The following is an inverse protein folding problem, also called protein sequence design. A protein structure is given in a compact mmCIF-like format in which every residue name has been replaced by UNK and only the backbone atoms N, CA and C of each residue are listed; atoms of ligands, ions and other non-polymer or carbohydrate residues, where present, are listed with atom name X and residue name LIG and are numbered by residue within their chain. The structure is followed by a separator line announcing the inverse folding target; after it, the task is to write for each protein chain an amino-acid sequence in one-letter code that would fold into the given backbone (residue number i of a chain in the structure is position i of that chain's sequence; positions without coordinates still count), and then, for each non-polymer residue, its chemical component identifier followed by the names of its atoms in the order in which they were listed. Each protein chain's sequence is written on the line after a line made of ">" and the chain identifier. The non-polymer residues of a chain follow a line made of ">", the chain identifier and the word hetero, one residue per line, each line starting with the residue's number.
data_IF_336993327800
#
_entry.id   IF_336993327800
#
_cell.length_a   1.000
_cell.length_b   1.000
_cell.length_c   1.000
_cell.angle_alpha   90.00
_cell.angle_beta   90.00
_cell.angle_gamma   90.00
#
_symmetry.space_group_name_H-M   'P 1'
#
loop_
_entity.id
_entity.type
_entity.pdbx_description
1 polymer ?
#
# COMPACT_ATOMS: atom_id res chain seq x y z
N UNK A 1 1.05 15.01 0.11
CA UNK A 1 -0.06 14.34 0.84
C UNK A 1 0.74 13.82 2.03
N UNK A 2 2.28 13.38 2.61
CA UNK A 2 2.58 13.07 3.33
C UNK A 2 3.68 14.10 4.33
N UNK A 3 4.15 14.75 3.23
CA UNK A 3 5.22 15.88 3.56
C UNK A 3 4.52 17.09 3.85
N UNK A 4 5.37 18.25 4.07
CA UNK A 4 5.15 20.01 4.49
C UNK A 4 3.62 20.25 3.85
N UNK A 5 2.83 20.65 4.16
CA UNK A 5 1.99 21.07 3.73
C UNK A 5 1.70 22.50 3.83
N UNK A 6 2.47 23.13 4.55
CA UNK A 6 2.36 24.55 4.74
C UNK A 6 2.66 25.48 3.73
N UNK A 7 2.43 26.66 3.68
CA UNK A 7 2.91 27.74 2.77
C UNK A 7 4.38 28.28 2.82
N UNK A 8 5.38 28.36 1.68
CA UNK A 8 6.70 28.98 2.27
C UNK A 8 6.75 30.57 2.46
N UNK A 9 6.75 30.97 3.37
CA UNK A 9 6.85 32.08 3.90
C UNK A 9 7.97 32.49 4.48
N UNK A 10 9.00 33.39 4.08
CA UNK A 10 9.70 33.90 4.55
C UNK A 10 9.60 34.12 6.55
N UNK A 11 8.85 34.25 6.56
CA UNK A 11 8.72 34.34 8.35
C UNK A 11 8.92 33.50 9.02
N UNK A 12 9.24 32.15 8.57
CA UNK A 12 10.18 31.06 9.47
C UNK A 12 11.39 31.21 9.82
N UNK A 13 11.68 31.91 8.37
CA UNK A 13 13.57 32.06 8.46
C UNK A 13 14.05 33.19 9.66
N UNK A 14 12.95 33.59 10.53
CA UNK A 14 13.16 34.76 11.77
C UNK A 14 13.66 34.29 12.79
N UNK A 15 13.94 32.74 12.92
CA UNK A 15 14.63 32.58 13.91
C UNK A 15 13.61 32.15 15.04
N UNK A 16 12.23 31.99 15.12
CA UNK A 16 11.64 31.94 15.97
C UNK A 16 11.61 30.30 16.14
N UNK A 17 11.81 29.93 17.80
CA UNK A 17 11.12 28.42 17.86
C UNK A 17 10.07 27.89 17.62
N UNK A 18 8.74 28.65 17.46
CA UNK A 18 7.99 28.00 17.14
C UNK A 18 7.70 27.56 15.20
N UNK A 19 8.55 28.21 14.61
CA UNK A 19 9.31 27.96 13.25
C UNK A 19 10.18 26.81 13.17
N UNK A 20 10.92 25.89 14.16
CA UNK A 20 11.45 25.01 14.00
C UNK A 20 11.01 23.94 13.27
N UNK A 21 9.81 23.22 14.03
CA UNK A 21 9.29 22.15 13.67
C UNK A 21 8.59 22.27 11.82
N UNK A 22 7.79 23.47 11.58
CA UNK A 22 7.67 24.02 10.08
C UNK A 22 8.67 23.65 9.35
N UNK A 23 10.09 24.41 9.63
CA UNK A 23 11.32 24.04 8.82
C UNK A 23 11.84 22.93 8.79
N UNK A 24 12.28 22.17 9.99
CA UNK A 24 12.51 20.43 9.75
C UNK A 24 11.39 19.84 9.51
N UNK A 25 10.30 19.73 9.20
CA UNK A 25 9.45 19.06 8.36
C UNK A 25 9.42 19.88 6.54
N UNK A 26 9.66 20.95 6.15
CA UNK A 26 10.17 21.12 5.20
C UNK A 26 11.68 20.21 4.49
N UNK A 27 12.36 20.41 5.34
CA UNK A 27 13.74 20.03 5.11
C UNK A 27 13.49 18.67 4.89
N UNK A 28 12.83 17.76 5.54
CA UNK A 28 12.50 16.42 6.09
C UNK A 28 12.07 15.87 4.59
N UNK A 29 11.20 16.68 3.89
CA UNK A 29 10.08 16.20 2.59
C UNK A 29 10.84 16.73 1.46
N UNK A 30 11.85 17.51 1.43
CA UNK A 30 12.78 17.80 0.40
C UNK A 30 13.63 17.12 0.73
N UNK A 31 14.21 16.37 1.30
CA UNK A 31 15.32 15.25 1.65
C UNK A 31 14.70 14.03 0.73
N UNK A 32 13.58 13.65 0.92
CA UNK A 32 13.09 12.42 0.31
C UNK A 32 12.39 12.78 -1.12
N UNK A 33 11.70 13.89 -1.34
CA UNK A 33 11.90 14.53 -2.42
C UNK A 33 12.90 14.44 -3.68
N UNK A 34 14.08 14.57 -3.09
CA UNK A 34 15.58 14.62 -3.68
C UNK A 34 16.25 13.19 -3.43
N UNK A 35 16.08 12.36 -2.49
CA UNK A 35 16.34 11.30 -2.70
C UNK A 35 15.36 10.50 -3.80
N UNK A 36 14.52 10.77 -4.18
CA UNK A 36 13.28 10.07 -5.33
C UNK A 36 13.82 10.69 -6.81
N UNK A 37 14.11 12.01 -6.68
CA UNK A 37 14.53 12.41 -7.80
C UNK A 37 16.04 11.61 -8.25
N UNK A 38 17.30 11.37 -7.23
CA UNK A 38 18.26 11.38 -7.92
C UNK A 38 18.40 9.73 -7.72
N UNK A 39 17.43 9.02 -7.32
CA UNK A 39 17.41 7.61 -7.26
C UNK A 39 17.91 6.73 -6.07
N UNK A 40 17.45 7.41 -4.91
CA UNK A 40 17.76 6.56 -3.55
C UNK A 40 17.00 6.29 -3.64
N UNK A 41 15.33 6.11 -4.08
CA UNK A 41 14.53 5.49 -3.45
C UNK A 41 13.92 4.50 -4.31
N UNK A 42 13.58 3.07 -4.15
CA UNK A 42 13.02 2.31 -4.83
C UNK A 42 11.49 2.80 -5.29
N UNK A 43 11.10 1.42 -5.85
CA UNK A 43 9.63 1.49 -6.31
C UNK A 43 8.76 1.55 -5.17
N UNK A 44 9.16 0.98 -4.18
CA UNK A 44 8.49 0.14 -2.64
C UNK A 44 8.79 1.56 -1.86
N UNK A 45 9.45 2.42 -2.11
CA UNK A 45 10.18 3.72 -1.47
C UNK A 45 11.06 3.11 -0.41
N UNK A 46 11.87 1.55 -0.48
CA UNK A 46 13.23 1.62 -0.04
C UNK A 46 14.25 2.34 -0.31
N UNK A 47 14.97 2.88 1.02
CA UNK A 47 16.27 3.75 0.39
C UNK A 47 17.52 2.98 0.13
N UNK A 48 17.75 3.36 -1.05
CA UNK A 48 19.00 2.52 -2.12
C UNK A 48 20.46 3.22 -1.44
N UNK A 49 21.47 2.99 -0.83
CA UNK A 49 22.73 3.15 -0.48
C UNK A 49 23.48 3.72 -2.13
N UNK A 50 23.52 5.21 -1.88
CA UNK A 50 23.83 6.12 -2.96
C UNK A 50 25.86 5.37 -2.75
N UNK A 51 26.28 5.57 -1.31
CA UNK A 51 27.71 5.25 -1.57
C UNK A 51 28.61 3.88 -1.84
N UNK A 52 27.42 2.85 -1.75
CA UNK A 52 27.65 1.76 -3.18
C UNK A 52 27.91 2.31 -4.13
N UNK A 53 27.46 3.19 -4.78
CA UNK A 53 27.83 3.70 -6.22
C UNK A 53 28.96 4.96 -6.39
N UNK A 54 29.82 5.13 -4.78
CA UNK A 54 30.64 6.06 -4.92
C UNK A 54 30.10 7.93 -5.03
N UNK A 55 29.25 7.83 -4.30
CA UNK A 55 28.39 9.09 -4.50
C UNK A 55 28.05 9.10 -2.81
N UNK A 56 27.30 10.53 -2.40
CA UNK A 56 26.88 10.68 -0.87
C UNK A 56 25.55 10.81 -0.79
N UNK A 57 24.87 9.92 0.02
CA UNK A 57 23.26 10.13 0.06
C UNK A 57 23.43 11.11 0.45
N UNK A 58 21.48 11.72 0.30
CA UNK A 58 21.60 12.95 0.04
C UNK A 58 21.20 13.38 1.59
N UNK A 59 20.79 12.50 2.26
CA UNK A 59 20.99 12.76 3.90
C UNK A 59 22.12 13.34 4.70
N UNK A 60 23.07 12.56 4.24
CA UNK A 60 24.76 13.32 4.33
C UNK A 60 24.84 14.85 4.10
N UNK A 61 23.80 15.26 3.50
CA UNK A 61 24.28 16.91 2.93
C UNK A 61 23.80 17.64 4.65
N UNK A 62 23.18 17.12 5.43
CA UNK A 62 22.47 17.73 6.48
C UNK A 62 23.92 17.53 7.78
N UNK A 63 24.50 18.30 8.25
CA UNK A 63 25.35 17.62 9.55
C UNK A 63 24.96 17.73 10.20
N UNK A 64 25.43 16.78 11.03
CA UNK A 64 25.05 16.14 12.94
C UNK A 64 25.21 16.92 13.45
N UNK A 65 25.68 18.12 13.40
CA UNK A 65 25.74 19.05 14.53
C UNK A 65 24.69 20.37 13.86
N UNK A 66 23.71 20.31 13.04
CA UNK A 66 22.69 21.22 12.83
C UNK A 66 21.96 21.23 14.02
N UNK A 67 21.53 22.48 14.30
CA UNK A 67 20.53 22.71 15.42
C UNK A 67 18.93 22.02 15.33
N UNK A 68 18.30 21.53 13.85
CA UNK A 68 17.18 20.82 13.93
C UNK A 68 17.56 19.12 13.28
N UNK A 69 18.85 18.95 13.45
CA UNK A 69 19.35 17.89 13.57
C UNK A 69 18.09 16.42 13.40
N UNK A 70 18.19 16.49 14.63
CA UNK A 70 16.93 15.38 15.63
C UNK A 70 15.77 15.55 15.21
N UNK A 71 14.86 16.89 15.28
CA UNK A 71 13.73 17.39 14.88
C UNK A 71 13.41 17.08 13.45
N UNK A 72 14.28 16.86 11.87
CA UNK A 72 14.52 16.86 10.44
C UNK A 72 14.09 15.17 10.55
N UNK A 73 15.22 14.52 11.22
CA UNK A 73 15.23 13.15 11.24
C UNK A 73 14.07 12.52 11.55
N UNK A 74 13.64 13.09 12.67
CA UNK A 74 12.33 12.33 13.05
C UNK A 74 11.20 12.52 12.37
N UNK A 75 11.19 13.56 11.83
CA UNK A 75 10.04 14.37 10.70
C UNK A 75 10.49 13.41 9.49
N UNK A 76 11.24 13.11 9.07
CA UNK A 76 11.87 12.53 8.14
C UNK A 76 11.46 10.78 8.27
N UNK A 77 12.21 9.92 9.11
CA UNK A 77 11.21 8.89 9.50
C UNK A 77 9.93 8.84 9.45
N UNK A 78 9.04 10.04 10.33
CA UNK A 78 7.66 9.59 10.07
C UNK A 78 6.98 9.69 8.56
N UNK A 79 7.76 10.77 7.98
CA UNK A 79 6.86 10.93 6.33
C UNK A 79 7.27 9.73 5.46
N UNK A 80 8.75 9.04 6.15
CA UNK A 80 8.93 7.90 5.03
C UNK A 80 8.18 6.73 5.63
N UNK A 81 7.77 6.46 6.73
CA UNK A 81 6.53 5.58 7.35
C UNK A 81 5.43 5.63 6.71
N UNK A 82 4.81 7.00 6.84
CA UNK A 82 3.20 7.31 5.92
C UNK A 82 3.28 6.79 4.62
N UNK A 83 4.38 7.31 3.65
CA UNK A 83 4.56 6.90 2.35
C UNK A 83 4.85 5.29 2.24
N UNK A 84 5.04 4.74 2.91
CA UNK A 84 5.43 3.22 2.81
C UNK A 84 4.01 2.54 3.51
N UNK A 85 3.21 2.81 4.48
CA UNK A 85 2.41 2.74 4.65
C UNK A 85 1.11 2.90 3.61
N UNK A 86 1.26 3.93 2.99
CA UNK A 86 0.69 4.12 1.54
C UNK A 86 0.50 3.41 0.68
N UNK A 87 1.08 2.70 0.55
CA UNK A 87 1.60 1.80 -0.90
C UNK A 87 0.92 0.40 -0.37
N UNK A 88 1.09 0.20 1.06
CA UNK A 88 1.16 -1.38 1.49
C UNK A 88 -0.32 -1.99 1.29
N UNK A 89 -0.48 -2.67 0.94
CA UNK A 89 -1.45 -3.87 0.72
C UNK A 89 -1.70 -5.10 1.98
N UNK A 90 -3.14 -5.21 2.45
CA UNK A 90 -2.98 -6.06 2.86
C UNK A 90 -2.31 -7.57 3.09
N UNK A 91 -1.69 -8.03 3.86
CA UNK A 91 -0.35 -8.89 3.28
C UNK A 91 -1.40 -10.36 2.82
N UNK A 92 -2.05 -10.39 2.42
CA UNK A 92 -2.88 -11.74 1.79
C UNK A 92 -3.59 -11.26 0.60
N UNK A 93 -3.04 -9.79 0.44
CA UNK A 93 -3.89 -9.26 -1.22
C UNK A 93 -2.38 -9.63 -2.50
N UNK A 94 -2.72 -9.30 -3.28
CA UNK A 94 -1.96 -9.42 -4.46
C UNK A 94 -2.04 -7.81 -5.34
N UNK A 95 -1.18 -7.23 -5.81
CA UNK A 95 -1.56 -6.47 -6.34
C UNK A 95 -1.64 -6.95 -8.20
N UNK A 96 -1.53 -8.00 -8.07
CA UNK A 96 -2.01 -8.70 -9.91
C UNK A 96 -3.28 -9.76 -9.09
N UNK A 97 -3.98 -9.69 -9.92
CA UNK A 97 -5.47 -10.84 -10.13
C UNK A 97 -4.98 -12.07 -10.23
N UNK A 98 -3.62 -12.86 -10.33
CA UNK A 98 -3.52 -13.94 -10.14
C UNK A 98 -2.74 -14.35 -9.20
N UNK A 99 -3.03 -13.98 -8.15
CA UNK A 99 -2.79 -14.74 -6.88
C UNK A 99 -3.57 -16.22 -6.80
N UNK A 100 -3.00 -16.86 -6.01
CA UNK A 100 -3.29 -18.29 -5.10
C UNK A 100 -4.79 -18.58 -4.92
N UNK A 101 -5.70 -18.73 -5.09
CA UNK A 101 -6.97 -19.01 -4.35
C UNK A 101 -7.04 -19.50 -2.58
N UNK A 102 -7.85 -18.45 -1.98
CA UNK A 102 -8.07 -19.12 -0.62
C UNK A 102 -9.53 -19.58 -0.75
N UNK A 103 -9.21 -21.20 0.54
CA UNK A 103 -10.84 -21.65 0.25
C UNK A 103 -11.79 -21.05 1.52
N UNK A 104 -12.97 -21.28 1.01
CA UNK A 104 -14.19 -20.75 1.71
C UNK A 104 -14.73 -22.05 2.33
N UNK A 105 -14.60 -22.17 3.77
CA UNK A 105 -14.86 -23.11 4.29
C UNK A 105 -16.54 -23.71 4.95
N UNK A 106 -17.07 -24.42 5.34
CA UNK A 106 -18.82 -24.32 5.60
C UNK A 106 -18.52 -24.69 7.82
N UNK A 107 -18.82 -23.77 7.85
CA UNK A 107 -18.60 -23.61 9.29
C UNK A 107 -20.13 -24.19 10.35
N UNK A 108 -20.91 -24.72 9.51
CA UNK A 108 -22.28 -25.36 9.99
C UNK A 108 -23.30 -24.87 9.71
N UNK A 109 -23.21 -23.46 8.92
CA UNK A 109 -24.37 -22.20 9.31
C UNK A 109 -23.69 -21.82 7.74
N UNK A 110 -23.03 -21.07 7.33
CA UNK A 110 -22.54 -20.36 6.49
C UNK A 110 -20.99 -20.98 5.73
N UNK A 111 -21.03 -20.63 4.50
CA UNK A 111 -19.58 -20.36 4.26
C UNK A 111 -18.73 -19.51 4.96
N UNK A 112 -17.22 -19.90 5.27
CA UNK A 112 -16.67 -18.57 5.89
C UNK A 112 -14.67 -18.91 5.55
N UNK A 113 -14.34 -17.48 6.07
CA UNK A 113 -12.79 -17.45 5.78
C UNK A 113 -12.43 -15.61 6.54
N UNK A 114 -11.55 -16.29 7.42
CA UNK A 114 -10.72 -15.20 8.40
C UNK A 114 -9.48 -15.16 7.93
N UNK A 115 -8.95 -14.35 7.58
CA UNK A 115 -7.81 -13.76 7.27
C UNK A 115 -7.37 -12.80 8.31
N UNK A 116 -5.57 -12.93 8.81
CA UNK A 116 -5.37 -12.21 9.52
C UNK A 116 -4.14 -11.07 8.43
N UNK A 117 -3.72 -9.85 8.75
CA UNK A 117 -3.19 -9.09 7.78
C UNK A 117 -2.06 -8.66 9.03
N UNK A 118 -1.07 -9.27 8.57
CA UNK A 118 -0.08 -9.01 9.25
C UNK A 118 0.58 -7.41 9.28
N UNK A 119 0.41 -6.44 7.97
CA UNK A 119 0.11 -5.24 7.34
C UNK A 119 0.10 -4.24 8.35
N UNK A 120 -1.67 -4.60 9.27
CA UNK A 120 -2.31 -3.66 9.76
C UNK A 120 -2.97 -2.00 8.99
N UNK A 121 -3.14 -2.70 7.94
CA UNK A 121 -4.01 -1.76 6.83
C UNK A 121 -5.24 -2.05 6.73
N UNK A 122 -6.09 -3.09 7.08
CA UNK A 122 -7.52 -3.73 6.68
C UNK A 122 -8.23 -2.60 6.78
N UNK A 123 -8.20 -1.54 7.59
CA UNK A 123 -9.25 -0.38 7.65
C UNK A 123 -8.92 0.84 6.71
N UNK A 124 -7.87 0.73 6.15
CA UNK A 124 -7.54 1.74 5.30
C UNK A 124 -8.07 1.18 3.79
N UNK A 125 -9.18 0.19 3.66
CA UNK A 125 -9.62 -0.57 2.11
C UNK A 125 -10.86 -0.95 2.18
N UNK A 126 -11.75 -0.43 1.47
CA UNK A 126 -13.02 -0.87 0.89
C UNK A 126 -12.98 -2.11 -0.25
N UNK A 127 -13.74 -3.53 0.43
CA UNK A 127 -13.76 -4.77 0.03
C UNK A 127 -15.22 -4.45 -0.90
N UNK A 128 -14.82 -5.19 -2.05
CA UNK A 128 -15.78 -5.41 -2.99
C UNK A 128 -15.47 -7.24 -4.28
N UNK A 129 -16.40 -7.47 -4.87
CA UNK A 129 -16.41 -8.32 -5.78
C UNK A 129 -17.30 -8.34 -6.23
N UNK A 130 -17.73 -8.55 -7.84
CA UNK A 130 -18.76 -8.81 -8.78
C UNK A 130 -19.57 -9.71 -8.59
N UNK A 131 -19.57 -10.85 -7.49
CA UNK A 131 -20.25 -12.15 -7.19
C UNK A 131 -21.13 -11.69 -5.98
N UNK A 132 -22.35 -11.81 -6.27
CA UNK A 132 -23.08 -10.99 -5.52
C UNK A 132 -23.35 -12.30 -4.50
N UNK A 133 -23.64 -12.01 -2.51
CA UNK A 133 -23.63 -12.99 -1.63
C UNK A 133 -22.36 -12.85 -1.05
N UNK A 134 -21.61 -12.35 -1.04
CA UNK A 134 -20.48 -11.94 -0.44
C UNK A 134 -20.68 -11.04 0.73
N UNK A 135 -20.17 -11.25 2.00
CA UNK A 135 -20.07 -10.07 2.97
C UNK A 135 -18.70 -10.11 3.40
N UNK A 136 -18.50 -9.06 3.69
CA UNK A 136 -17.37 -8.64 3.98
C UNK A 136 -17.34 -7.79 5.58
N UNK A 137 -16.70 -8.47 6.58
CA UNK A 137 -16.26 -7.99 8.01
C UNK A 137 -14.90 -7.66 8.37
N UNK A 138 -14.52 -6.38 8.84
CA UNK A 138 -13.23 -6.04 9.35
C UNK A 138 -13.16 -5.87 10.95
N UNK A 139 -12.51 -6.38 11.73
CA UNK A 139 -12.07 -6.21 13.04
C UNK A 139 -10.74 -6.25 13.34
N UNK A 140 -10.20 -4.70 13.74
CA UNK A 140 -9.21 -4.83 13.49
C UNK A 140 -8.43 -5.03 12.85
N UNK A 141 -7.00 -6.46 12.73
CA UNK A 141 -6.55 -6.69 11.82
C UNK A 141 -7.11 -8.36 10.81
N UNK A 142 -8.26 -8.66 11.30
CA UNK A 142 -8.79 -9.67 10.68
C UNK A 142 -10.02 -9.40 9.65
N UNK A 143 -9.85 -9.39 8.46
CA UNK A 143 -11.14 -9.81 7.30
C UNK A 143 -11.84 -11.02 7.49
N UNK A 144 -12.77 -11.26 7.87
CA UNK A 144 -14.32 -12.46 7.54
C UNK A 144 -14.82 -12.17 6.36
N UNK A 145 -14.94 -13.04 5.56
CA UNK A 145 -15.35 -13.15 4.54
C UNK A 145 -16.49 -14.13 4.70
N UNK A 146 -17.42 -14.03 4.17
CA UNK A 146 -19.27 -15.20 4.57
C UNK A 146 -19.48 -14.95 2.82
N UNK A 147 -20.25 -16.19 2.85
CA UNK A 147 -21.30 -16.63 2.18
C UNK A 147 -21.93 -17.41 2.55
N UNK A 148 -23.64 -16.85 2.01
CA UNK A 148 -24.67 -18.04 2.69
C UNK A 148 -24.73 -19.42 1.76
N UNK A 149 -24.07 -19.27 0.75
CA UNK A 149 -24.12 -20.75 -0.25
C UNK A 149 -22.62 -20.35 -0.99
N UNK A 150 -22.63 -21.84 -1.40
CA UNK A 150 -21.34 -22.14 -2.24
C UNK A 150 -20.92 -21.11 -3.60
N UNK A 151 -20.10 -20.48 -3.38
CA UNK A 151 -19.69 -20.34 -4.56
C UNK A 151 -19.68 -20.83 -5.71
N UNK A 152 -19.23 -20.36 -6.58
CA UNK A 152 -19.08 -21.64 -8.32
C UNK A 152 -18.03 -21.19 -8.49
N UNK A 153 -16.39 -21.80 -8.80
CA UNK A 153 -15.36 -21.68 -9.75
C UNK A 153 -14.98 -20.87 -8.21
N UNK A 154 -13.67 -19.62 -9.24
CA UNK A 154 -12.40 -19.41 -8.67
C UNK A 154 -13.78 -17.55 -9.03
N UNK A 155 -13.48 -16.94 -7.25
CA UNK A 155 -14.24 -15.58 -7.44
C UNK A 155 -12.66 -14.53 -7.08
N UNK A 156 -12.72 -12.99 -7.37
CA UNK A 156 -11.85 -12.42 -7.16
C UNK A 156 -12.41 -11.56 -6.19
N UNK A 157 -12.24 -10.94 -5.24
CA UNK A 157 -12.54 -9.99 -4.21
C UNK A 157 -11.17 -9.05 -4.76
N UNK A 158 -11.49 -7.54 -4.23
CA UNK A 158 -11.17 -6.19 -4.89
C UNK A 158 -10.88 -5.54 -3.54
N UNK A 159 -9.73 -5.46 -3.21
CA UNK A 159 -9.91 -4.02 -2.05
C UNK A 159 -9.08 -3.06 -2.76
N UNK A 160 -10.07 -1.76 -2.14
CA UNK A 160 -9.79 -0.29 -3.02
C UNK A 160 -9.14 0.60 -1.75
N UNK A 161 -8.41 1.17 -1.53
CA UNK A 161 -8.27 2.34 -0.49
C UNK A 161 -8.15 2.97 -1.77
N UNK A 162 -8.89 4.64 -1.25
CA UNK A 162 -9.44 5.49 -2.04
C UNK A 162 -8.56 6.30 -1.57
N UNK A 163 -7.46 7.08 -1.61
CA UNK A 163 -6.94 8.07 -0.96
C UNK A 163 -7.72 9.41 -1.53
N UNK A 164 -7.06 10.76 -0.82
CA UNK A 164 -7.43 12.17 -0.92
C UNK A 164 -6.67 12.37 -2.61
N UNK A 165 -7.09 12.84 -3.01
CA UNK A 165 -6.37 13.98 -4.38
C UNK A 165 -4.93 14.53 -3.79
N UNK A 166 -3.81 14.29 -4.56
CA UNK A 166 -3.08 14.74 -4.13
C UNK A 166 -2.13 15.15 -5.66
N UNK A 167 -0.84 16.22 -5.13
CA UNK A 167 -0.68 16.70 -6.77
C UNK A 167 0.70 15.99 -6.77
N UNK A 168 0.46 15.38 -8.19
CA UNK A 168 1.56 14.77 -8.98
C UNK A 168 3.24 15.87 -8.59
N UNK A 169 3.73 15.26 -8.71
CA UNK A 169 5.79 15.49 -8.39
C UNK A 169 5.87 15.83 -10.07
N UNK A 170 6.16 16.88 -10.86
CA UNK A 170 7.01 17.08 -12.13
C UNK A 170 8.06 17.45 -11.79
N UNK A 171 9.26 16.32 -12.62
CA UNK A 171 10.85 16.19 -12.20
C UNK A 171 11.18 16.95 -13.03
N UNK A 172 11.99 18.08 -13.93
CA UNK A 172 12.79 18.74 -14.30
C UNK A 172 14.00 18.20 -14.66
N UNK A 173 14.35 17.76 -16.05
CA UNK A 173 15.98 17.03 -15.41
C UNK A 173 16.50 17.76 -17.10
N UNK A 174 17.69 17.77 -17.48
CA UNK A 174 18.11 18.56 -18.76
C UNK A 174 18.36 17.18 -19.45
N UNK A 175 18.16 16.00 -19.25
CA UNK A 175 17.92 15.15 -20.25
C UNK A 175 19.01 14.30 -20.33
N UNK A 176 20.45 14.93 -19.70
CA UNK A 176 21.85 14.35 -19.91
C UNK A 176 22.18 13.45 -18.61
N UNK A 177 22.62 12.59 -18.79
CA UNK A 177 22.96 11.58 -17.34
C UNK A 177 24.24 12.10 -17.14
N UNK A 178 24.54 12.40 -16.05
CA UNK A 178 25.64 13.26 -15.22
C UNK A 178 25.84 14.77 -15.80
N UNK A 179 24.48 15.40 -16.25
CA UNK A 179 24.85 16.62 -17.03
C UNK A 179 24.90 17.19 -15.99
N UNK A 180 25.71 18.88 -16.19
CA UNK A 180 26.00 19.61 -15.03
C UNK A 180 25.05 20.56 -14.56
N UNK A 181 23.54 20.16 -15.27
CA UNK A 181 22.66 21.44 -14.46
C UNK A 181 21.79 20.65 -13.48
N UNK A 182 21.56 21.13 -12.17
CA UNK A 182 20.90 20.46 -11.24
C UNK A 182 19.24 20.47 -11.64
N UNK A 183 18.67 19.22 -11.27
CA UNK A 183 17.16 18.57 -11.86
C UNK A 183 16.48 19.84 -10.32
N UNK A 184 15.16 19.70 -10.64
CA UNK A 184 14.37 20.40 -9.75
C UNK A 184 12.77 20.01 -9.69
N UNK A 185 11.84 19.89 -8.73
CA UNK A 185 10.97 19.48 -8.96
C UNK A 185 9.84 20.59 -8.73
N UNK A 186 8.94 20.06 -9.28
CA UNK A 186 7.71 21.19 -9.43
C UNK A 186 5.92 20.47 -8.86
N UNK A 187 5.20 20.78 -8.09
CA UNK A 187 3.98 20.27 -8.03
C UNK A 187 3.58 20.41 -9.77
N UNK A 188 2.91 19.45 -10.00
CA UNK A 188 2.20 19.23 -11.30
C UNK A 188 0.44 19.15 -10.63
N UNK A 189 -0.10 18.50 -11.82
CA UNK A 189 -2.00 18.66 -11.96
C UNK A 189 -2.20 17.52 -10.58
N UNK A 190 -3.34 17.91 -9.81
CA UNK A 190 -3.53 17.07 -9.02
C UNK A 190 -4.26 15.69 -9.61
N UNK A 191 -4.04 14.07 -8.93
CA UNK A 191 -3.97 13.10 -9.86
C UNK A 191 -4.67 12.18 -8.60
N UNK A 192 -5.82 11.56 -8.59
CA UNK A 192 -6.04 10.44 -7.87
C UNK A 192 -5.42 9.19 -7.77
N UNK A 193 -4.87 8.87 -6.66
CA UNK A 193 -4.12 7.73 -6.06
C UNK A 193 -4.98 6.34 -5.54
N UNK A 194 -5.09 5.66 -7.14
CA UNK A 194 -5.72 4.38 -6.07
C UNK A 194 -5.18 3.09 -6.23
N UNK A 195 -5.14 2.39 -5.01
CA UNK A 195 -4.07 1.49 -4.50
C UNK A 195 -5.45 0.39 -4.44
N UNK A 196 -4.86 -0.52 -4.86
CA UNK A 196 -5.64 -1.76 -5.39
C UNK A 196 -5.15 -2.92 -5.68
N UNK A 197 -5.81 -4.06 -4.52
CA UNK A 197 -5.53 -5.76 -4.25
C UNK A 197 -6.26 -6.28 -4.70
N UNK A 198 -5.99 -7.84 -5.10
CA UNK A 198 -6.36 -8.61 -5.47
C UNK A 198 -6.49 -10.05 -4.36
N UNK A 199 -7.59 -10.51 -4.34
CA UNK A 199 -7.62 -12.21 -3.25
C UNK A 199 -8.66 -12.92 -4.23
N UNK A 200 -8.20 -13.68 -4.79
CA UNK A 200 -9.19 -15.12 -5.06
C UNK A 200 -9.68 -16.30 -4.12
N UNK A 201 -11.21 -16.36 -4.46
CA UNK A 201 -11.49 -17.42 -3.77
C UNK A 201 -11.55 -18.29 -4.02
N UNK A 202 -12.03 -19.51 -3.65
CA UNK A 202 -12.78 -20.54 -3.99
C UNK A 202 -13.13 -21.60 -2.98
N UNK A 203 -14.52 -22.04 -3.40
CA UNK A 203 -15.23 -23.69 -2.62
C UNK A 203 -14.93 -24.57 -3.36
N UNK A 204 -14.02 -25.59 -2.60
CA UNK A 204 -13.73 -26.92 -3.19
C UNK A 204 -15.33 -27.60 -2.71
N UNK A 205 -15.95 -28.11 -4.34
CA UNK A 205 -17.17 -29.20 -3.69
C UNK A 205 -16.33 -30.44 -4.06
N UNK A 206 -16.84 -31.48 -3.05
CA UNK A 206 -16.57 -33.00 -3.47
C UNK A 206 -18.10 -33.50 -4.54
N UNK A 207 -17.47 -34.55 -5.26
CA UNK A 207 -18.70 -35.10 -6.10
C UNK A 207 -19.17 -35.85 -5.36
N UNK A 208 -20.34 -36.88 -4.65
CA UNK A 208 -20.90 -37.73 -4.09
C UNK A 208 -21.90 -38.38 -4.87
N UNK A 209 -21.25 -39.26 -5.59
CA UNK A 209 -21.87 -40.30 -6.03
C UNK A 209 -22.47 -41.48 -4.93
N UNK A 210 -24.30 -41.27 -5.34
CA UNK A 210 -25.49 -42.36 -4.67
C UNK A 210 -25.30 -43.27 -5.80
N UNK A 211 -25.13 -44.10 -4.82
CA UNK A 211 -25.71 -45.66 -5.36
C UNK A 211 -26.70 -46.48 -4.55
N UNK A 212 -27.93 -46.55 -5.02
CA UNK A 212 -29.10 -47.57 -4.45
C UNK A 212 -28.50 -48.90 -5.12
N UNK A 213 -28.77 -49.50 -3.67
CA UNK A 213 -28.67 -50.94 -4.30
C UNK A 213 -30.13 -51.76 -3.50
N UNK A 214 -30.37 -52.90 -4.22
CA UNK A 214 -31.50 -53.53 -3.57
C UNK A 214 -30.73 -54.88 -2.69
N UNK A 215 -31.32 -55.94 -2.56
CA UNK A 215 -30.86 -57.02 -2.03
C UNK A 215 -30.32 -57.73 -2.94
N UNK A 216 -31.19 -57.67 -4.34
CA UNK A 216 -30.80 -58.01 -6.01
C UNK A 216 -29.90 -57.40 -6.57
N UNK A 217 -29.16 -56.64 -5.48
CA UNK A 217 -28.06 -55.76 -6.58
C UNK A 217 -28.39 -54.24 -7.24
N UNK A 218 -27.48 -54.06 -7.57
CA UNK A 218 -27.65 -52.16 -8.16
C UNK A 218 -28.61 -52.46 -9.47
N UNK A 219 -29.68 -51.29 -8.93
CA UNK A 219 -30.64 -50.67 -9.68
C UNK A 219 -30.32 -50.17 -11.20
N UNK A 220 -29.75 -50.00 -12.54
CA UNK A 220 -29.33 -49.51 -13.85
C UNK A 220 -30.64 -48.75 -13.29
N UNK A 221 -30.43 -47.52 -14.26
CA UNK A 221 -30.86 -46.37 -14.48
C UNK A 221 -31.90 -45.25 -13.72
N UNK A 222 -31.69 -44.53 -12.65
CA UNK A 222 -31.96 -43.96 -11.73
C UNK A 222 -30.75 -42.66 -11.56
#
# INVERSE_FOLDING_TARGET
>A
TYGWQGNASTSWMSGNPEDASKIAGYIATQLLVWETVVGERDSQFNHVDANAQGKNNVTEYISADHPLYSEIFSQYSAIESAVKRHTMLPSFFSSTADAGAYELKWDGQQYSLTLTDENNVLGDYTFSSSTTGLNFSVDGNQLTITSAQAIKGSVTIKAEKVTAQRSGVVVWTDGVTGGGKQDFATYGETVSDQMVGYLNLEVKTGNMKLIKTSEDGQVAGI
#
